data_IF_632675758440
#
_entry.id   IF_632675758440
#
_cell.length_a   1.000
_cell.length_b   1.000
_cell.length_c   1.000
_cell.angle_alpha   90.00
_cell.angle_beta   90.00
_cell.angle_gamma   90.00
#
_symmetry.space_group_name_H-M   'P 1'
#
loop_
_entity.id
_entity.type
_entity.pdbx_description
1 polymer ?
#
# COMPACT_ATOMS: atom_id res chain seq x y z
N UNK A 1 -30.30 32.12 -2.28
CA UNK A 1 -29.05 32.00 -1.60
C UNK A 1 -28.79 30.96 -1.10
N UNK A 2 -29.94 30.50 0.63
CA UNK A 2 -29.33 29.48 1.01
C UNK A 2 -29.57 28.39 0.73
N UNK A 3 -30.43 27.93 -0.68
CA UNK A 3 -30.41 26.60 -0.83
C UNK A 3 -29.23 25.73 -1.47
N UNK A 4 -28.00 26.75 -2.60
CA UNK A 4 -26.92 26.39 -2.34
C UNK A 4 -25.83 26.00 -1.50
N UNK A 5 -26.00 26.79 -0.65
CA UNK A 5 -25.17 26.58 1.09
C UNK A 5 -25.55 25.00 0.98
N UNK A 6 -26.67 24.64 1.21
CA UNK A 6 -27.31 23.46 1.73
C UNK A 6 -26.56 22.01 1.69
N UNK A 7 -27.06 22.38 -0.11
CA UNK A 7 -26.37 21.76 -1.59
C UNK A 7 -25.06 21.15 -1.08
N UNK A 8 -24.35 22.05 -1.08
CA UNK A 8 -22.59 21.86 -0.96
C UNK A 8 -22.32 21.29 0.11
N UNK A 9 -22.90 21.61 1.47
CA UNK A 9 -23.01 21.18 2.76
C UNK A 9 -23.00 19.67 2.81
N UNK A 10 -24.14 19.24 2.58
CA UNK A 10 -24.63 17.93 1.98
C UNK A 10 -23.61 17.31 1.25
N UNK A 11 -23.21 17.21 0.39
CA UNK A 11 -22.01 17.02 -0.45
C UNK A 11 -20.63 16.78 -0.02
N UNK A 12 -20.46 18.10 0.75
CA UNK A 12 -19.31 17.43 1.80
C UNK A 12 -19.69 16.35 2.92
N UNK A 13 -20.56 16.67 3.50
CA UNK A 13 -20.80 15.36 4.67
C UNK A 13 -20.61 13.96 3.94
N UNK A 14 -21.29 13.76 2.54
CA UNK A 14 -21.56 12.02 2.20
C UNK A 14 -20.16 12.02 1.73
N UNK A 15 -18.97 12.95 1.27
CA UNK A 15 -17.73 12.27 0.92
C UNK A 15 -16.87 12.21 2.48
N UNK A 16 -17.45 13.10 3.90
CA UNK A 16 -16.85 13.13 4.73
C UNK A 16 -17.31 10.94 5.70
N UNK A 17 -18.50 10.36 4.86
CA UNK A 17 -19.12 9.52 5.67
C UNK A 17 -18.82 8.39 4.54
N UNK A 18 -18.03 8.59 4.09
CA UNK A 18 -17.90 6.99 2.97
C UNK A 18 -16.22 6.59 3.46
N UNK A 19 -16.07 6.33 4.74
CA UNK A 19 -15.41 5.07 4.94
C UNK A 19 -15.36 3.92 4.33
N UNK A 20 -15.32 4.23 3.13
CA UNK A 20 -14.71 2.63 2.41
C UNK A 20 -13.75 2.26 2.68
N UNK A 21 -14.10 0.96 3.77
CA UNK A 21 -13.10 -0.12 4.08
C UNK A 21 -13.28 -0.75 2.84
N UNK A 22 -12.25 -1.50 2.13
CA UNK A 22 -12.19 -2.99 1.24
C UNK A 22 -12.64 -3.77 1.96
N UNK A 23 -13.89 -4.50 1.34
CA UNK A 23 -14.31 -5.65 1.15
C UNK A 23 -13.21 -6.74 1.15
N UNK A 24 -13.45 -7.67 2.11
CA UNK A 24 -12.41 -9.17 2.83
C UNK A 24 -12.30 -9.79 0.95
N UNK A 25 -11.49 -9.99 0.54
CA UNK A 25 -10.72 -10.90 -0.58
C UNK A 25 -12.39 -12.02 -0.67
N UNK A 26 -13.01 -12.48 -1.80
CA UNK A 26 -13.57 -13.77 -1.74
C UNK A 26 -12.78 -14.78 -2.49
N UNK A 27 -11.34 -14.94 -2.48
CA UNK A 27 -10.63 -15.87 -2.81
C UNK A 27 -9.67 -16.16 -2.37
N UNK A 28 -9.41 -17.32 -2.44
CA UNK A 28 -8.33 -17.76 -1.06
C UNK A 28 -6.83 -17.17 -1.96
N UNK A 29 -5.50 -16.89 -1.24
CA UNK A 29 -4.45 -16.61 -1.52
C UNK A 29 -3.62 -17.92 -0.89
N UNK A 30 -2.53 -18.04 -1.69
CA UNK A 30 -1.21 -19.06 -1.37
C UNK A 30 -0.43 -18.19 -0.18
N UNK A 31 -0.33 -19.24 0.84
CA UNK A 31 0.87 -18.42 1.78
C UNK A 31 2.23 -19.03 1.48
N UNK A 32 2.87 -17.54 2.07
CA UNK A 32 4.68 -17.51 1.90
C UNK A 32 5.50 -17.44 3.16
N UNK A 33 6.29 -18.27 3.78
CA UNK A 33 6.64 -18.11 4.94
C UNK A 33 8.04 -16.53 4.71
N UNK A 34 7.83 -16.16 6.20
CA UNK A 34 8.77 -14.98 6.61
C UNK A 34 10.28 -14.93 5.86
N UNK A 35 10.57 -16.41 5.77
CA UNK A 35 11.93 -16.72 6.01
C UNK A 35 12.02 -17.03 4.18
N UNK A 36 11.19 -17.37 3.44
CA UNK A 36 11.26 -17.30 1.72
C UNK A 36 10.76 -15.76 1.50
N UNK A 37 10.08 -15.45 2.39
CA UNK A 37 9.92 -13.50 1.71
C UNK A 37 10.97 -12.95 1.97
N UNK A 38 11.51 -13.09 3.31
CA UNK A 38 12.68 -12.13 3.55
C UNK A 38 14.02 -12.19 2.06
N UNK A 39 13.98 -13.36 2.01
CA UNK A 39 15.30 -14.32 1.17
C UNK A 39 14.80 -13.75 0.17
N UNK A 40 13.26 -13.70 -0.86
CA UNK A 40 13.00 -12.60 -1.91
C UNK A 40 13.53 -10.98 -1.75
N UNK A 41 12.85 -10.30 -1.05
CA UNK A 41 13.12 -9.26 -0.80
C UNK A 41 14.76 -9.19 -0.54
N UNK A 42 15.70 -9.36 0.47
CA UNK A 42 16.72 -9.16 0.29
C UNK A 42 17.22 -9.85 -1.32
N UNK A 43 17.43 -10.18 -2.06
CA UNK A 43 17.60 -10.57 -3.16
C UNK A 43 17.64 -9.21 -4.16
N UNK A 44 15.70 -8.66 -3.90
CA UNK A 44 15.53 -7.85 -5.41
C UNK A 44 15.80 -6.42 -4.39
N UNK A 45 16.62 -6.37 -3.15
CA UNK A 45 17.08 -4.90 -3.34
C UNK A 45 18.86 -4.53 -2.81
N UNK A 46 19.24 -3.60 -2.52
CA UNK A 46 20.32 -3.05 -2.36
C UNK A 46 20.79 -4.01 -1.27
N UNK A 47 22.03 -4.66 -0.76
CA UNK A 47 22.06 -5.14 0.26
C UNK A 47 23.09 -4.52 1.47
N UNK A 48 22.21 -4.40 2.65
CA UNK A 48 22.67 -3.33 3.88
C UNK A 48 21.35 -2.88 3.89
N UNK A 49 20.13 -2.84 3.17
CA UNK A 49 18.69 -1.49 3.49
C UNK A 49 18.56 -2.93 3.97
N UNK A 50 18.13 -2.50 5.50
CA UNK A 50 17.12 -3.61 6.77
C UNK A 50 15.72 -3.65 6.31
N UNK A 51 15.50 -4.94 6.26
CA UNK A 51 13.55 -5.48 6.25
C UNK A 51 13.20 -5.77 7.42
N UNK A 52 12.31 -5.31 7.68
CA UNK A 52 11.25 -6.16 9.06
C UNK A 52 10.20 -6.71 8.96
N UNK A 53 10.17 -7.70 8.80
CA UNK A 53 8.90 -9.04 8.74
C UNK A 53 7.96 -8.64 10.28
N UNK A 54 7.09 -8.28 10.29
CA UNK A 54 5.81 -8.64 11.62
C UNK A 54 5.76 -10.28 11.30
N UNK A 55 5.04 -10.60 10.73
CA UNK A 55 4.80 -12.23 10.50
C UNK A 55 5.51 -13.47 10.40
N UNK A 56 4.84 -14.67 10.68
CA UNK A 56 5.46 -15.45 10.65
C UNK A 56 5.27 -16.36 9.00
N UNK A 57 3.74 -16.03 8.46
CA UNK A 57 3.22 -16.44 7.16
C UNK A 57 2.68 -14.82 6.48
N UNK A 58 2.61 -14.57 5.15
CA UNK A 58 2.20 -14.05 4.37
C UNK A 58 0.86 -14.63 3.26
N UNK A 59 0.19 -13.96 2.83
CA UNK A 59 -0.47 -14.07 1.47
C UNK A 59 -0.20 -13.74 0.86
N UNK A 60 -0.23 -14.07 -0.39
CA UNK A 60 0.31 -13.96 -2.11
C UNK A 60 -0.62 -13.51 -2.69
N UNK A 61 -1.32 -12.42 -2.78
CA UNK A 61 -2.19 -11.65 -3.63
C UNK A 61 -1.32 -12.05 -5.10
N UNK A 62 -1.92 -12.68 -6.41
CA UNK A 62 -1.78 -12.30 -7.63
C UNK A 62 -1.42 -10.47 -8.46
N UNK A 63 -0.65 -10.22 -8.44
CA UNK A 63 -0.79 -8.78 -9.34
C UNK A 63 -1.73 -8.53 -9.74
N UNK A 64 -2.52 -9.24 -10.91
CA UNK A 64 -3.70 -9.11 -11.28
C UNK A 64 -4.98 -8.30 -10.36
N UNK A 65 -5.10 -9.51 -9.28
CA UNK A 65 -5.81 -9.01 -7.97
C UNK A 65 -5.53 -8.04 -7.15
N UNK A 66 -4.30 -7.57 -7.15
CA UNK A 66 -3.40 -6.26 -6.21
C UNK A 66 -3.98 -5.02 -7.52
N UNK A 67 -4.02 -4.91 -8.45
CA UNK A 67 -4.72 -4.31 -10.05
C UNK A 67 -5.72 -3.42 -9.15
N UNK A 68 -6.67 -4.64 -9.15
CA UNK A 68 -8.34 -4.59 -9.22
C UNK A 68 -8.39 -4.18 -7.51
N UNK A 69 -7.85 -4.41 -6.72
CA UNK A 69 -7.71 -3.37 -5.22
C UNK A 69 -7.22 -2.47 -5.56
N UNK A 70 -6.28 -2.06 -6.13
CA UNK A 70 -6.00 -0.27 -5.99
C UNK A 70 -6.50 0.53 -6.45
N UNK A 71 -7.43 -0.23 -8.05
CA UNK A 71 -8.94 0.48 -8.42
C UNK A 71 -10.10 0.52 -7.77
N UNK A 72 -10.19 -0.03 -6.53
CA UNK A 72 -10.96 0.50 -5.60
C UNK A 72 -10.77 1.30 -4.55
N UNK A 73 -9.49 1.37 -4.14
CA UNK A 73 -8.79 2.75 -3.13
C UNK A 73 -9.33 3.57 -3.36
N UNK A 74 -9.43 4.62 -2.52
CA UNK A 74 -9.30 5.73 -2.82
C UNK A 74 -8.33 6.54 -3.00
N UNK A 75 -7.19 6.11 -2.26
CA UNK A 75 -5.80 6.84 -2.48
C UNK A 75 -5.28 8.13 -2.99
N UNK A 76 -5.52 7.87 -4.11
CA UNK A 76 -5.18 7.94 -5.37
C UNK A 76 -6.21 9.42 -5.54
N UNK A 77 -6.89 9.98 -5.00
CA UNK A 77 -8.29 11.00 -5.09
C UNK A 77 -7.82 11.77 -4.37
N UNK A 78 -7.15 11.45 -3.09
CA UNK A 78 -6.69 12.84 -2.08
C UNK A 78 -5.96 13.38 -2.99
N UNK A 79 -5.78 14.92 -2.93
CA UNK A 79 -5.01 15.93 -3.43
C UNK A 79 -3.14 15.76 -2.27
N UNK A 80 -2.50 15.88 -2.83
CA UNK A 80 -1.09 16.45 -2.18
C UNK A 80 -0.89 17.47 -1.15
N UNK A 81 -0.08 17.25 -0.51
CA UNK A 81 -0.06 19.13 0.31
C UNK A 81 1.32 18.55 0.55
N UNK A 82 2.34 19.46 0.45
CA UNK A 82 2.99 19.47 1.55
C UNK A 82 3.56 19.66 2.97
N UNK A 83 4.13 19.15 3.95
CA UNK A 83 3.88 18.97 5.10
C UNK A 83 2.70 18.59 5.72
N UNK A 84 1.03 18.53 4.77
CA UNK A 84 -0.09 18.13 5.23
C UNK A 84 -0.16 16.98 5.17
N UNK A 85 0.08 16.74 3.97
CA UNK A 85 -0.82 15.57 3.29
C UNK A 85 0.23 14.98 2.36
N UNK A 86 1.37 14.32 2.54
CA UNK A 86 2.39 13.92 2.05
C UNK A 86 2.76 12.71 1.20
N UNK A 87 3.44 12.17 1.08
CA UNK A 87 3.78 11.30 0.40
C UNK A 87 3.98 9.67 1.44
N UNK A 88 4.61 10.01 2.89
CA UNK A 88 4.12 9.27 3.80
C UNK A 88 2.30 9.28 4.03
N UNK A 89 2.05 10.06 4.59
CA UNK A 89 0.65 9.76 4.70
C UNK A 89 -0.38 9.53 3.18
N UNK A 90 -0.19 8.99 2.20
CA UNK A 90 -0.67 8.25 1.31
C UNK A 90 -0.22 6.96 1.52
N UNK A 91 1.39 6.43 1.57
CA UNK A 91 1.46 5.48 1.95
C UNK A 91 0.83 4.46 3.26
N UNK A 92 0.75 5.40 4.14
CA UNK A 92 0.05 5.09 5.43
C UNK A 92 -1.41 5.03 5.36
N UNK A 93 -2.13 5.38 4.61
CA UNK A 93 -3.53 5.31 3.99
C UNK A 93 -4.30 4.03 3.38
N UNK A 94 -3.05 4.24 2.37
CA UNK A 94 -2.94 2.91 1.20
C UNK A 94 -2.59 1.46 1.86
N UNK A 95 -1.87 1.32 3.47
CA UNK A 95 -1.04 0.50 4.09
C UNK A 95 -2.43 0.40 5.44
N UNK A 96 -3.12 1.27 5.46
CA UNK A 96 -4.39 1.34 6.77
C UNK A 96 -5.48 0.33 5.72
N UNK A 97 -5.74 1.12 4.26
CA UNK A 97 -6.67 0.17 3.49
C UNK A 97 -6.75 -1.25 3.38
N UNK A 98 -5.20 -1.76 3.44
CA UNK A 98 -5.20 -3.66 3.58
C UNK A 98 -4.40 -4.25 5.06
N UNK A 99 -4.99 -2.51 5.76
CA UNK A 99 -4.47 -3.59 7.39
C UNK A 99 -5.88 -3.58 8.03
N UNK A 100 -7.37 -4.74 7.23
CA UNK A 100 -8.10 -4.82 7.38
C UNK A 100 -8.45 -6.25 7.68
N UNK A 101 -9.11 -7.18 8.39
CA UNK A 101 -9.64 -8.40 8.27
C UNK A 101 -9.65 -8.78 6.71
N UNK A 102 -8.67 -10.12 6.47
CA UNK A 102 -9.09 -10.58 5.08
C UNK A 102 -7.83 -9.97 4.09
N UNK A 103 -7.76 -8.87 4.22
CA UNK A 103 -6.58 -8.32 3.53
C UNK A 103 -5.15 -8.26 4.38
N UNK A 104 -5.25 -8.20 5.95
CA UNK A 104 -4.15 -8.09 6.44
C UNK A 104 -2.84 -8.72 6.29
N UNK A 105 -3.02 -10.30 5.79
CA UNK A 105 -1.93 -11.03 5.85
C UNK A 105 -1.20 -10.85 5.00
N UNK A 106 -1.67 -10.10 3.78
CA UNK A 106 -0.78 -9.87 2.27
C UNK A 106 0.78 -9.55 2.23
N UNK A 107 1.85 -10.33 1.83
CA UNK A 107 2.86 -9.45 1.60
C UNK A 107 2.79 -8.35 0.85
N UNK A 108 2.41 -7.05 1.77
CA UNK A 108 2.63 -5.67 1.86
C UNK A 108 2.85 -4.98 2.49
N UNK A 109 3.55 -3.59 2.36
CA UNK A 109 4.02 -2.97 3.14
C UNK A 109 4.47 -1.67 2.74
N UNK A 110 5.28 -0.99 3.56
CA UNK A 110 5.75 0.67 3.33
C UNK A 110 7.15 0.10 3.10
N UNK A 111 7.96 1.35 2.15
CA UNK A 111 9.16 1.62 1.97
C UNK A 111 9.69 3.31 2.00
N UNK A 112 10.54 3.86 2.65
CA UNK A 112 10.93 4.97 2.29
C UNK A 112 12.32 5.15 1.59
N UNK A 113 12.78 6.19 0.97
CA UNK A 113 13.52 6.67 1.20
C UNK A 113 14.02 8.27 1.26
N UNK A 114 15.33 8.55 1.08
CA UNK A 114 15.50 10.12 1.81
C UNK A 114 14.59 11.23 1.28
N UNK A 115 13.79 11.55 0.40
CA UNK A 115 12.81 12.12 -0.32
C UNK A 115 11.70 11.42 -0.56
N UNK A 116 11.33 10.44 -0.47
CA UNK A 116 9.77 9.48 -0.67
C UNK A 116 9.49 8.66 -0.16
N UNK A 117 8.20 7.98 0.32
CA UNK A 117 7.44 7.20 0.98
C UNK A 117 6.50 6.42 -0.17
N UNK A 118 6.83 5.12 -0.22
CA UNK A 118 5.78 4.76 -1.25
C UNK A 118 5.35 3.20 -0.59
N UNK A 119 4.49 2.43 -1.18
CA UNK A 119 4.13 1.04 -1.08
C UNK A 119 5.37 0.27 -1.83
N UNK A 120 5.21 -1.19 -1.00
CA UNK A 120 5.74 -2.77 -1.95
C UNK A 120 5.09 -3.45 -1.63
N UNK A 121 4.92 -4.45 -1.86
CA UNK A 121 4.03 -5.60 -2.67
C UNK A 121 4.79 -6.56 -2.83
N UNK A 122 4.48 -8.16 -2.60
CA UNK A 122 5.23 -9.25 -3.39
C UNK A 122 3.93 -10.04 -3.88
N UNK A 123 4.10 -10.00 -5.25
CA UNK A 123 3.25 -11.43 -5.78
C UNK A 123 3.60 -12.88 -6.04
N UNK A 124 4.90 -12.99 -4.93
CA UNK A 124 5.28 -14.23 -4.46
C UNK A 124 6.57 -14.32 -5.29
N UNK A 125 7.12 -13.67 -6.02
CA UNK A 125 8.29 -14.05 -7.32
C UNK A 125 8.92 -12.60 -7.53
N UNK A 126 8.25 -11.20 -8.01
CA UNK A 126 8.52 -10.06 -7.99
C UNK A 126 8.17 -9.04 -6.88
N UNK A 127 9.15 -7.87 -6.18
CA UNK A 127 8.64 -7.22 -5.94
C UNK A 127 8.77 -5.64 -6.57
N UNK A 128 7.42 -5.72 -6.36
CA UNK A 128 7.11 -4.13 -6.68
C UNK A 128 7.11 -3.10 -6.16
N UNK A 129 7.29 -2.02 -6.62
CA UNK A 129 6.85 -0.71 -6.17
C UNK A 129 5.75 0.00 -6.32
N UNK A 130 4.89 0.65 -5.55
CA UNK A 130 3.23 0.99 -5.92
C UNK A 130 3.57 2.42 -5.58
N UNK A 131 3.22 3.59 -6.32
CA UNK A 131 2.90 5.05 -6.53
C UNK A 131 1.66 5.21 -5.40
N UNK A 132 1.35 5.47 -3.82
CA UNK A 132 0.17 5.50 -3.63
C UNK A 132 -0.51 6.74 -4.19
N UNK A 133 -0.30 7.38 -4.69
CA UNK A 133 -0.54 8.71 -5.39
C UNK A 133 -1.29 8.48 -6.65
N UNK A 134 -0.58 7.49 -7.55
CA UNK A 134 -1.01 7.46 -9.05
C UNK A 134 -0.85 6.33 -9.03
N UNK A 135 -1.88 4.96 -8.35
CA UNK A 135 -1.60 3.63 -8.76
C UNK A 135 -0.74 3.19 -9.28
N UNK A 136 -0.05 3.88 -9.50
CA UNK A 136 1.29 2.96 -10.25
C UNK A 136 1.85 1.88 -9.81
N UNK A 137 2.21 0.26 -10.07
CA UNK A 137 3.00 -0.80 -9.79
C UNK A 137 3.28 -0.65 -11.09
N UNK A 138 4.70 -0.86 -10.11
CA UNK A 138 6.35 -1.38 -11.17
C UNK A 138 7.06 -2.18 -11.01
N UNK A 139 7.56 -3.22 -11.41
CA UNK A 139 8.29 -4.11 -10.50
C UNK A 139 9.85 -3.63 -9.99
N UNK A 140 10.17 -3.74 -8.99
CA UNK A 140 11.18 -3.12 -8.10
C UNK A 140 12.50 -3.68 -8.44
N UNK A 141 13.41 -2.81 -9.18
CA UNK A 141 14.85 -2.65 -9.98
C UNK A 141 15.88 -2.26 -9.34
N UNK A 142 16.59 -2.83 -9.00
CA UNK A 142 18.05 -2.76 -8.00
C UNK A 142 18.51 -1.73 -8.44
N UNK A 143 18.31 -0.75 -9.46
CA UNK A 143 18.95 0.16 -9.73
C UNK A 143 18.82 1.68 -8.96
N UNK A 144 17.80 1.78 -7.85
CA UNK A 144 16.99 2.54 -7.30
C UNK A 144 18.05 2.88 -6.23
N UNK A 145 19.12 3.36 -5.85
CA UNK A 145 19.93 3.04 -4.67
C UNK A 145 19.47 4.35 -3.59
N UNK A 146 18.34 4.81 -3.94
CA UNK A 146 18.13 5.84 -2.19
C UNK A 146 16.87 5.10 -1.43
N UNK A 147 16.70 3.67 -1.56
CA UNK A 147 15.61 3.06 -0.24
C UNK A 147 16.29 2.84 0.75
N UNK A 148 15.36 3.11 1.87
CA UNK A 148 15.34 3.10 3.22
C UNK A 148 14.27 2.16 4.06
N UNK A 149 14.45 1.82 4.61
CA UNK A 149 13.96 0.17 5.35
C UNK A 149 12.63 0.24 4.86
N UNK A 150 11.96 -1.01 4.27
CA UNK A 150 10.75 -1.45 4.33
C UNK A 150 10.18 -2.53 5.26
N UNK A 151 9.36 -1.26 5.79
CA UNK A 151 8.32 -1.73 6.95
C UNK A 151 7.41 -2.74 6.19
N UNK A 152 7.38 -4.28 6.14
CA UNK A 152 6.45 -4.88 6.16
C UNK A 152 5.51 -5.48 7.41
N UNK A 153 4.65 -4.27 7.70
CA UNK A 153 3.76 -4.41 9.00
C UNK A 153 2.19 -5.04 8.75
N UNK A 154 2.39 -6.33 8.63
CA UNK A 154 0.83 -7.27 8.69
C UNK A 154 0.75 -6.87 10.34
N UNK A 155 -0.90 -6.46 10.59
CA UNK A 155 -1.27 -6.65 12.30
C UNK A 155 -2.33 -7.30 11.68
#
# INVERSE_FOLDING_TARGET
MMQTLITKVNRTIEIANSRQILAPPTFSMPKMKSLALYGLLHSSINPGIPVYLSDKDYDICPKSKMIAVLALDLTNKFTYAEDEYDCDDFAYRLMGQLSVPGWADIAFGVAWSPTHAFNVYCDGSILYYIEPQTDILLPFEKKESQYYPLRFLTM
#
